data_IF_875927037243
#
_entry.id   IF_875927037243
#
_cell.length_a   1.000
_cell.length_b   1.000
_cell.length_c   1.000
_cell.angle_alpha   90.00
_cell.angle_beta   90.00
_cell.angle_gamma   90.00
#
_symmetry.space_group_name_H-M   'P 1'
#
loop_
_entity.id
_entity.type
_entity.pdbx_description
1 polymer ?
#
# COMPACT_ATOMS: atom_id res chain seq x y z
N UNK A 1 20.84 13.39 -3.12
CA UNK A 1 20.03 13.96 -4.40
C UNK A 1 21.05 13.90 -5.41
N UNK A 2 20.79 13.41 -6.32
CA UNK A 2 21.49 13.40 -7.95
C UNK A 2 20.32 13.61 -9.12
N UNK A 3 20.96 14.74 -9.59
CA UNK A 3 20.50 15.49 -10.56
C UNK A 3 20.35 14.76 -11.66
N UNK A 4 18.94 14.14 -12.06
CA UNK A 4 18.45 13.51 -13.22
C UNK A 4 17.86 14.66 -14.87
N UNK A 5 18.21 14.14 -15.84
CA UNK A 5 17.42 14.74 -16.74
C UNK A 5 16.10 15.00 -17.15
N UNK A 6 15.76 16.11 -16.59
CA UNK A 6 13.58 16.61 -17.10
C UNK A 6 13.63 16.03 -17.96
N UNK A 7 13.80 15.21 -19.20
CA UNK A 7 13.58 14.98 -20.60
C UNK A 7 12.26 16.00 -20.69
N UNK A 8 12.48 17.31 -20.96
CA UNK A 8 11.22 18.15 -21.32
C UNK A 8 10.07 18.16 -20.50
N UNK A 9 9.78 17.26 -19.57
CA UNK A 9 8.70 17.11 -18.67
C UNK A 9 8.24 18.67 -18.48
N UNK A 10 6.68 18.75 -18.57
CA UNK A 10 6.07 19.79 -17.96
C UNK A 10 4.63 19.05 -17.04
N UNK A 11 3.49 20.03 -16.32
CA UNK A 11 2.41 19.88 -16.05
C UNK A 11 1.84 20.62 -16.96
N UNK A 12 0.49 19.92 -17.20
CA UNK A 12 -1.11 20.65 -17.30
C UNK A 12 -1.09 21.14 -15.84
N UNK A 13 -2.45 22.48 -15.90
CA UNK A 13 -2.81 22.57 -14.21
C UNK A 13 -3.50 21.60 -13.70
N UNK A 14 -4.38 21.07 -14.14
CA UNK A 14 -5.12 19.92 -13.89
C UNK A 14 -3.99 18.89 -13.54
N UNK A 15 -2.87 18.59 -13.93
CA UNK A 15 -1.57 17.41 -13.31
C UNK A 15 -1.25 17.73 -12.37
N UNK A 16 -1.10 19.36 -12.40
CA UNK A 16 -0.03 19.62 -11.28
C UNK A 16 -1.00 19.59 -10.26
N UNK A 17 -2.13 19.94 -10.10
CA UNK A 17 -3.38 20.24 -8.73
C UNK A 17 -3.56 18.78 -8.24
N UNK A 18 -3.68 17.74 -9.20
CA UNK A 18 -3.30 16.27 -8.78
C UNK A 18 -1.91 15.59 -8.27
N UNK A 19 -1.41 16.66 -9.20
CA UNK A 19 0.26 15.56 -8.17
C UNK A 19 0.29 16.50 -6.60
N UNK A 20 -0.01 17.75 -6.97
CA UNK A 20 -0.06 18.71 -5.56
C UNK A 20 -1.04 17.77 -4.52
N UNK A 21 -2.28 17.47 -4.83
CA UNK A 21 -2.76 16.79 -4.04
C UNK A 21 -2.38 15.66 -3.02
N UNK A 22 -1.44 14.44 -4.41
CA UNK A 22 -1.23 13.62 -4.18
C UNK A 22 -0.08 13.61 -3.07
N UNK A 23 0.64 14.41 -3.82
CA UNK A 23 1.74 14.85 -2.34
C UNK A 23 1.88 15.35 -0.59
N UNK A 24 0.33 16.31 -0.93
CA UNK A 24 -0.24 16.59 0.27
C UNK A 24 -0.94 15.24 1.12
N UNK A 25 -1.66 13.95 0.29
CA UNK A 25 -2.30 13.14 0.81
C UNK A 25 -0.83 12.17 1.27
N UNK A 26 0.25 11.96 0.66
CA UNK A 26 1.06 11.26 0.87
C UNK A 26 2.07 11.39 2.22
N UNK A 27 1.95 13.13 1.99
CA UNK A 27 2.39 13.50 3.32
C UNK A 27 4.38 14.10 2.74
N UNK A 28 4.65 14.30 1.62
CA UNK A 28 5.72 14.95 1.18
C UNK A 28 6.15 16.09 1.73
N UNK A 29 7.42 16.08 1.42
CA UNK A 29 8.21 17.52 2.07
C UNK A 29 8.13 18.91 1.28
N UNK A 30 7.84 18.70 -0.06
CA UNK A 30 7.38 19.92 -0.70
C UNK A 30 6.37 19.23 -1.18
N UNK A 31 5.32 21.23 -1.23
CA UNK A 31 3.99 20.65 -1.42
C UNK A 31 3.56 22.16 -1.97
N UNK A 32 2.77 22.23 -3.22
CA UNK A 32 2.34 23.76 -3.16
C UNK A 32 0.54 24.24 -2.39
N UNK A 33 0.75 25.94 -2.34
CA UNK A 33 0.08 25.96 -1.95
C UNK A 33 -1.52 25.95 -2.93
N UNK A 34 -2.77 24.72 -2.33
CA UNK A 34 -3.77 25.08 -3.23
C UNK A 34 -4.57 26.02 -3.58
N UNK A 35 -4.53 26.85 -2.99
CA UNK A 35 -5.40 28.36 -3.55
C UNK A 35 -4.86 28.83 -4.53
N UNK A 36 -3.19 29.01 -5.05
CA UNK A 36 -1.97 29.42 -5.51
C UNK A 36 -2.40 28.66 -7.17
N UNK A 37 -2.71 27.35 -6.78
CA UNK A 37 -2.74 26.49 -8.15
C UNK A 37 -4.15 26.24 -8.96
N UNK A 38 -4.94 27.04 -7.91
CA UNK A 38 -6.27 27.23 -8.17
C UNK A 38 -6.51 28.98 -9.62
N UNK A 39 -5.11 29.49 -9.04
CA UNK A 39 -5.27 30.58 -9.41
C UNK A 39 -4.83 30.49 -11.26
N UNK A 40 -3.71 29.47 -11.36
CA UNK A 40 -3.42 29.60 -12.29
C UNK A 40 -3.82 29.56 -13.74
N UNK A 41 -3.70 29.60 -14.81
CA UNK A 41 -4.31 29.79 -16.17
C UNK A 41 -4.42 28.00 -16.56
N UNK A 42 -5.76 27.99 -17.02
CA UNK A 42 -5.73 26.48 -17.98
C UNK A 42 -5.18 26.56 -18.73
N UNK A 43 -4.63 27.24 -19.32
CA UNK A 43 -3.99 27.24 -20.93
C UNK A 43 -2.95 27.06 -21.17
N UNK A 44 -2.59 27.26 -20.07
CA UNK A 44 -0.74 27.54 -20.16
C UNK A 44 -0.43 25.83 -18.91
N UNK A 45 1.24 25.72 -19.62
CA UNK A 45 1.68 24.72 -19.02
C UNK A 45 3.15 24.73 -18.32
N UNK A 46 3.17 23.84 -17.45
CA UNK A 46 4.67 24.52 -16.18
C UNK A 46 5.59 23.56 -16.49
N UNK A 47 6.62 23.99 -16.57
CA UNK A 47 7.32 23.19 -17.76
C UNK A 47 8.20 23.18 -15.96
N UNK A 48 9.29 21.80 -15.85
CA UNK A 48 10.30 21.18 -15.09
C UNK A 48 11.88 21.55 -15.64
N UNK A 49 12.43 23.00 -14.45
CA UNK A 49 13.59 22.72 -15.04
C UNK A 49 14.76 22.16 -14.34
N UNK A 50 14.03 21.42 -13.50
CA UNK A 50 15.22 20.66 -12.48
C UNK A 50 14.48 19.64 -12.00
N UNK A 51 15.18 18.16 -11.68
CA UNK A 51 15.02 17.20 -11.22
C UNK A 51 15.69 16.33 -10.59
N UNK A 52 15.49 15.93 -9.09
CA UNK A 52 16.31 15.53 -8.41
C UNK A 52 15.96 14.24 -7.34
N UNK A 53 16.62 13.36 -8.14
CA UNK A 53 16.26 11.83 -7.46
C UNK A 53 16.89 11.37 -6.06
N UNK A 54 15.86 11.50 -5.43
CA UNK A 54 16.56 10.71 -3.72
C UNK A 54 16.91 9.64 -3.70
N UNK A 55 18.15 9.04 -3.04
CA UNK A 55 18.27 7.86 -3.01
C UNK A 55 18.06 7.74 -1.61
N UNK A 56 16.91 6.69 -1.92
CA UNK A 56 16.56 5.78 -0.17
C UNK A 56 15.56 5.83 -0.42
N UNK A 57 14.77 6.98 -0.91
CA UNK A 57 12.82 6.94 -0.70
C UNK A 57 11.96 7.22 -1.73
N UNK A 58 12.67 6.60 -3.34
CA UNK A 58 11.57 6.55 -4.22
C UNK A 58 11.21 8.17 -4.80
N UNK A 59 11.65 8.80 -3.96
CA UNK A 59 10.92 10.22 -4.47
C UNK A 59 11.61 10.93 -5.75
N UNK A 60 10.59 11.89 -6.84
CA UNK A 60 11.70 13.21 -6.88
C UNK A 60 11.12 13.99 -6.96
N UNK A 61 12.03 15.04 -6.76
CA UNK A 61 11.58 16.38 -6.13
C UNK A 61 12.22 17.26 -7.68
N UNK A 62 10.94 17.71 -8.25
CA UNK A 62 10.90 18.85 -9.35
C UNK A 62 11.25 19.89 -9.15
N UNK A 63 11.56 21.18 -9.85
CA UNK A 63 11.48 22.41 -9.39
C UNK A 63 10.76 22.81 -11.17
N UNK A 64 9.46 23.90 -10.88
CA UNK A 64 8.44 24.02 -11.87
C UNK A 64 8.33 25.28 -11.91
N UNK A 65 8.68 25.96 -13.28
CA UNK A 65 7.99 27.27 -13.16
C UNK A 65 6.83 27.79 -13.58
N UNK A 66 6.59 28.54 -13.28
CA UNK A 66 5.03 29.52 -13.19
C UNK A 66 4.65 30.60 -14.04
N UNK A 67 5.82 31.45 -14.20
CA UNK A 67 5.40 32.64 -14.99
C UNK A 67 6.69 33.26 -15.61
N UNK A 68 6.78 34.22 -16.72
CA UNK A 68 8.07 34.69 -17.57
C UNK A 68 8.91 35.71 -16.82
N UNK A 69 8.49 36.02 -15.49
CA UNK A 69 9.17 35.91 -14.05
C UNK A 69 10.63 34.88 -14.04
N UNK A 70 9.99 33.76 -14.41
CA UNK A 70 10.85 32.77 -13.79
C UNK A 70 10.82 32.64 -12.34
N UNK A 71 9.43 32.56 -11.85
CA UNK A 71 8.95 32.07 -10.55
C UNK A 71 9.01 30.81 -10.67
N UNK A 72 9.66 29.98 -9.76
CA UNK A 72 9.67 28.57 -9.15
C UNK A 72 9.47 28.23 -8.02
N UNK A 73 8.97 27.08 -7.50
CA UNK A 73 8.43 26.34 -6.67
C UNK A 73 9.09 24.79 -6.86
N UNK A 74 8.87 24.22 -5.47
CA UNK A 74 9.26 22.53 -5.60
C UNK A 74 8.36 21.93 -5.31
N UNK A 75 7.99 20.91 -6.03
CA UNK A 75 7.32 19.59 -5.71
C UNK A 75 7.90 18.37 -5.86
N UNK A 76 7.54 17.23 -4.38
CA UNK A 76 8.01 16.23 -4.63
C UNK A 76 6.68 14.97 -5.24
N UNK A 77 7.21 14.02 -5.68
CA UNK A 77 6.74 13.22 -6.76
C UNK A 77 6.94 11.74 -6.16
N UNK A 78 5.70 10.91 -6.89
CA UNK A 78 6.76 9.33 -7.09
C UNK A 78 7.22 9.39 -8.17
N UNK A 79 8.44 8.36 -8.20
CA UNK A 79 9.01 8.29 -9.57
C UNK A 79 8.01 8.00 -10.48
N UNK A 80 7.04 6.87 -10.10
CA UNK A 80 5.84 6.69 -11.24
C UNK A 80 4.94 7.73 -11.47
N UNK A 81 5.01 8.45 -11.31
CA UNK A 81 4.08 10.02 -11.28
C UNK A 81 4.40 11.02 -12.47
N UNK A 82 6.03 11.45 -11.73
CA UNK A 82 7.18 11.67 -12.74
C UNK A 82 7.19 10.94 -13.88
N UNK A 83 7.32 9.89 -13.86
CA UNK A 83 7.29 9.72 -15.24
C UNK A 83 6.52 9.30 -16.47
N UNK A 84 5.19 9.43 -15.74
CA UNK A 84 3.95 9.84 -16.36
C UNK A 84 3.66 11.22 -17.11
N UNK A 85 4.34 12.27 -16.16
CA UNK A 85 4.29 13.23 -16.75
C UNK A 85 4.62 13.79 -18.42
N UNK A 86 3.98 14.40 -19.41
CA UNK A 86 4.06 14.79 -20.53
C UNK A 86 5.41 14.91 -20.67
N UNK A 87 5.72 15.00 -21.75
CA UNK A 87 6.98 15.76 -22.54
C UNK A 87 6.87 16.90 -23.50
N UNK A 88 7.48 17.43 -23.92
CA UNK A 88 7.85 18.54 -25.22
C UNK A 88 8.63 18.13 -25.79
N UNK A 89 8.29 18.25 -27.38
CA UNK A 89 9.08 18.33 -28.04
C UNK A 89 9.62 19.28 -28.52
N UNK A 90 10.98 19.85 -28.27
CA UNK A 90 11.34 21.06 -29.09
C UNK A 90 12.35 20.71 -30.33
N UNK A 91 11.84 21.57 -31.53
CA UNK A 91 12.80 21.26 -32.50
C UNK A 91 13.46 22.45 -32.75
N UNK A 92 14.76 22.13 -33.80
CA UNK A 92 15.23 23.11 -33.91
C UNK A 92 15.09 24.38 -34.44
N UNK A 93 13.93 24.90 -34.84
CA UNK A 93 13.41 26.10 -35.62
C UNK A 93 12.91 26.80 -34.32
N UNK A 94 12.93 26.27 -33.11
CA UNK A 94 12.03 26.92 -31.60
C UNK A 94 10.81 26.48 -31.17
N UNK A 95 10.00 25.73 -32.49
CA UNK A 95 9.15 24.96 -32.37
C UNK A 95 8.45 24.14 -30.96
N UNK A 96 7.71 24.51 -30.18
CA UNK A 96 7.74 23.32 -29.30
C UNK A 96 6.01 22.50 -29.19
N UNK A 97 6.51 21.12 -29.64
CA UNK A 97 5.15 20.55 -29.46
C UNK A 97 5.07 19.70 -28.23
N UNK A 98 3.47 19.91 -27.93
CA UNK A 98 2.99 19.37 -26.65
C UNK A 98 2.17 17.85 -26.75
N UNK A 99 2.31 16.98 -26.11
CA UNK A 99 1.31 15.71 -25.74
C UNK A 99 0.17 16.54 -25.88
N UNK A 100 -0.74 15.73 -26.47
CA UNK A 100 -2.49 16.01 -27.07
C UNK A 100 -3.00 15.46 -25.57
N UNK A 101 -3.93 15.94 -25.23
CA UNK A 101 -4.67 15.68 -24.52
C UNK A 101 -5.21 14.33 -23.92
N UNK A 102 -5.56 13.27 -25.37
CA UNK A 102 -5.74 12.18 -25.08
C UNK A 102 -4.66 11.16 -24.68
N UNK A 103 -3.78 11.67 -25.73
CA UNK A 103 -2.48 10.60 -25.46
C UNK A 103 -2.07 10.96 -24.52
N UNK A 104 -2.23 11.86 -23.51
CA UNK A 104 -1.94 12.13 -21.90
C UNK A 104 -2.52 11.22 -21.19
N UNK A 105 -3.99 11.19 -21.54
CA UNK A 105 -5.11 10.37 -21.39
C UNK A 105 -5.39 9.40 -21.25
N UNK A 106 -4.75 8.50 -22.67
CA UNK A 106 -4.97 7.05 -23.00
C UNK A 106 -3.53 6.15 -22.15
N UNK A 107 -2.92 7.04 -21.17
CA UNK A 107 -1.37 5.98 -20.60
C UNK A 107 -1.87 6.66 -19.05
N UNK A 108 -3.23 7.49 -18.58
CA UNK A 108 -3.41 7.15 -16.79
C UNK A 108 -3.89 5.62 -16.84
N UNK A 109 -3.30 5.83 -15.21
CA UNK A 109 -3.81 4.42 -14.65
C UNK A 109 -5.17 4.49 -13.92
N UNK A 110 -5.40 5.28 -14.21
CA UNK A 110 -7.41 5.84 -13.47
C UNK A 110 -7.96 6.57 -14.59
N UNK A 111 -9.25 6.74 -14.37
CA UNK A 111 -10.29 7.85 -14.95
C UNK A 111 -9.60 9.22 -14.24
N UNK A 112 -10.16 10.30 -15.15
CA UNK A 112 -9.36 11.85 -14.41
C UNK A 112 -10.02 11.97 -13.70
N UNK A 113 -9.66 12.99 -12.49
CA UNK A 113 -10.19 13.57 -10.85
C UNK A 113 -10.48 11.79 -10.34
N UNK A 114 -10.44 10.57 -10.69
CA UNK A 114 -10.30 9.49 -9.52
C UNK A 114 -8.73 9.79 -8.72
N UNK A 115 -8.25 9.93 -7.32
CA UNK A 115 -8.02 9.80 -6.64
C UNK A 115 -7.10 8.76 -6.16
N UNK A 116 -5.82 8.91 -6.04
CA UNK A 116 -5.24 7.01 -5.77
C UNK A 116 -4.45 7.62 -4.48
N UNK A 117 -3.40 6.81 -3.92
CA UNK A 117 -1.97 7.16 -3.15
C UNK A 117 -0.66 5.84 -3.74
N UNK A 118 -0.13 6.16 -4.39
CA UNK A 118 1.18 5.59 -4.30
C UNK A 118 2.20 5.59 -3.14
N UNK A 119 2.76 3.95 -2.74
CA UNK A 119 3.45 3.91 -1.48
C UNK A 119 4.67 2.90 -2.33
N UNK A 120 5.72 3.12 -1.62
CA UNK A 120 7.41 2.59 -2.12
C UNK A 120 7.27 1.57 -0.80
N UNK A 121 6.53 0.63 -0.91
CA UNK A 121 6.32 -0.51 0.10
C UNK A 121 7.51 -1.58 -0.19
N UNK A 122 8.20 -2.11 1.59
CA UNK A 122 9.04 -3.72 1.02
C UNK A 122 8.38 -4.36 1.84
N UNK A 123 8.22 -5.43 0.61
CA UNK A 123 7.15 -6.94 0.79
C UNK A 123 8.00 -7.64 1.64
N UNK A 124 7.73 -8.43 2.63
CA UNK A 124 8.42 -9.85 2.98
C UNK A 124 7.88 -10.56 2.02
N UNK A 125 8.95 -11.44 1.28
CA UNK A 125 9.10 -12.76 0.10
C UNK A 125 8.44 -13.90 1.78
N UNK A 126 7.68 -14.63 1.50
CA UNK A 126 6.79 -15.51 2.08
C UNK A 126 7.32 -16.77 1.73
N UNK A 127 7.25 -17.65 2.16
CA UNK A 127 7.47 -19.06 2.24
C UNK A 127 6.22 -19.91 1.67
N UNK A 128 6.02 -20.12 0.12
CA UNK A 128 4.86 -20.58 -0.35
C UNK A 128 4.64 -21.97 0.55
N UNK A 129 5.83 -22.80 0.85
CA UNK A 129 5.02 -24.06 1.45
C UNK A 129 4.46 -23.68 2.87
N UNK A 130 5.03 -22.82 3.36
CA UNK A 130 3.85 -22.42 4.79
C UNK A 130 2.48 -22.51 4.85
N UNK A 131 2.05 -21.87 3.07
CA UNK A 131 0.69 -22.11 3.50
C UNK A 131 0.18 -23.38 3.05
N UNK A 132 0.99 -24.09 2.21
CA UNK A 132 0.15 -26.02 2.15
C UNK A 132 1.13 -26.76 3.31
N UNK A 133 1.52 -26.16 4.16
CA UNK A 133 1.84 -27.41 5.40
C UNK A 133 0.65 -26.70 6.60
N UNK A 134 0.57 -25.65 6.66
CA UNK A 134 -0.89 -25.33 7.62
C UNK A 134 -2.10 -25.51 7.25
N UNK A 135 -2.36 -25.78 5.75
CA UNK A 135 -4.11 -25.82 5.54
C UNK A 135 -3.82 -27.64 5.11
N UNK A 136 -2.67 -28.06 4.79
CA UNK A 136 -2.70 -29.57 4.59
C UNK A 136 -2.99 -30.42 6.36
N UNK A 137 -2.45 -29.75 7.29
CA UNK A 137 -2.74 -30.01 8.89
C UNK A 137 -4.22 -29.30 9.99
N UNK A 138 -4.46 -28.77 8.94
CA UNK A 138 -5.67 -28.74 9.23
C UNK A 138 -6.96 -29.41 8.50
N UNK A 139 -6.44 -29.82 7.86
CA UNK A 139 -7.54 -30.88 6.43
C UNK A 139 -8.00 -30.11 5.26
N UNK A 140 -7.35 -29.17 5.03
CA UNK A 140 -8.04 -27.76 4.31
C UNK A 140 -9.24 -27.35 5.02
N UNK A 141 -9.31 -27.08 6.19
CA UNK A 141 -10.85 -26.84 6.60
C UNK A 141 -10.37 -25.43 7.58
N UNK A 142 -11.40 -24.48 7.63
CA UNK A 142 -11.20 -23.66 8.83
C UNK A 142 -11.45 -23.49 10.13
N UNK A 143 -10.62 -23.34 11.06
CA UNK A 143 -10.23 -23.51 12.50
C UNK A 143 -11.39 -22.99 13.59
N UNK A 144 -12.01 -22.60 12.68
CA UNK A 144 -13.45 -21.73 13.23
C UNK A 144 -14.90 -22.27 12.78
N UNK A 145 -14.94 -21.79 11.23
CA UNK A 145 -15.93 -22.34 10.98
C UNK A 145 -16.30 -23.63 9.79
N UNK A 146 -15.28 -24.27 9.72
CA UNK A 146 -15.20 -25.82 9.09
C UNK A 146 -15.20 -25.89 7.28
N UNK A 147 -15.63 -24.65 7.19
CA UNK A 147 -15.57 -24.33 5.23
C UNK A 147 -13.94 -24.57 4.47
N UNK A 148 -14.09 -25.68 3.76
CA UNK A 148 -13.26 -26.35 3.29
C UNK A 148 -13.04 -25.91 1.53
N UNK A 149 -13.23 -24.58 1.05
CA UNK A 149 -13.09 -24.14 -0.32
C UNK A 149 -11.31 -23.45 -0.09
N UNK A 150 -10.36 -24.22 -0.30
CA UNK A 150 -9.45 -23.89 -0.90
C UNK A 150 -9.23 -22.32 -1.17
N UNK A 151 -9.96 -22.15 -2.14
CA UNK A 151 -10.13 -20.41 -2.59
C UNK A 151 -10.11 -19.62 -1.90
N UNK A 152 -10.76 -19.83 -0.45
CA UNK A 152 -10.95 -18.64 0.57
C UNK A 152 -10.82 -18.84 1.94
N UNK A 153 -9.56 -20.36 2.05
CA UNK A 153 -8.66 -20.78 3.47
C UNK A 153 -7.52 -19.27 3.41
N UNK A 154 -6.77 -19.44 4.48
CA UNK A 154 -5.87 -18.50 4.44
C UNK A 154 -4.74 -19.47 5.32
N UNK A 155 -3.46 -19.36 5.20
CA UNK A 155 -2.61 -19.55 6.21
C UNK A 155 -2.18 -18.42 6.94
N UNK A 156 -2.88 -18.22 8.76
CA UNK A 156 -2.72 -16.92 8.78
C UNK A 156 -1.70 -17.37 9.60
N UNK A 157 -0.70 -16.20 10.21
CA UNK A 157 0.57 -16.22 11.32
C UNK A 157 -0.22 -16.40 12.35
N UNK A 158 0.03 -17.52 13.16
CA UNK A 158 -0.31 -16.80 14.93
C UNK A 158 0.74 -15.26 15.72
N UNK A 159 1.98 -15.55 14.88
CA UNK A 159 2.94 -14.13 15.37
C UNK A 159 3.24 -13.97 13.96
N UNK A 160 3.17 -12.56 14.36
CA UNK A 160 3.49 -12.14 12.62
C UNK A 160 5.14 -12.37 11.89
N UNK A 161 4.78 -12.89 10.30
CA UNK A 161 5.70 -12.97 9.92
C UNK A 161 7.09 -11.69 9.86
N UNK A 162 6.57 -10.75 9.83
CA UNK A 162 7.68 -9.48 10.28
C UNK A 162 8.31 -9.62 11.39
N UNK A 163 7.73 -10.06 12.74
CA UNK A 163 8.26 -10.24 14.01
C UNK A 163 8.80 -11.85 14.63
N UNK A 164 9.31 -12.34 13.21
CA UNK A 164 9.58 -14.27 13.30
C UNK A 164 9.52 -14.39 12.56
N UNK A 165 10.77 -15.43 11.92
CA UNK A 165 10.87 -16.38 10.75
C UNK A 165 10.53 -17.61 10.84
N UNK A 166 9.18 -17.68 11.70
CA UNK A 166 9.18 -19.05 11.93
C UNK A 166 8.10 -19.80 10.73
N UNK A 167 8.17 -20.62 9.98
CA UNK A 167 6.96 -20.68 9.10
C UNK A 167 6.60 -22.16 9.12
N UNK A 168 6.64 -22.59 10.42
CA UNK A 168 6.45 -24.19 11.00
C UNK A 168 4.49 -24.05 11.24
N UNK A 169 4.04 -24.66 11.02
CA UNK A 169 2.44 -24.98 11.49
C UNK A 169 2.27 -25.04 12.53
N UNK A 170 3.21 -24.92 13.69
CA UNK A 170 2.59 -24.64 14.90
C UNK A 170 2.07 -22.78 15.27
N UNK A 171 3.55 -22.18 14.01
CA UNK A 171 2.70 -20.73 13.66
C UNK A 171 1.74 -19.97 12.93
N UNK A 172 1.25 -21.47 12.42
CA UNK A 172 0.01 -21.11 11.60
C UNK A 172 -1.35 -21.91 12.25
N UNK A 173 -2.91 -20.98 11.44
CA UNK A 173 -3.75 -21.52 11.81
C UNK A 173 -4.33 -21.46 10.53
N UNK A 174 -5.41 -22.35 9.72
CA UNK A 174 -6.00 -22.78 8.65
C UNK A 174 -7.32 -21.59 9.24
N UNK A 175 -7.44 -20.52 8.37
CA UNK A 175 -8.74 -19.71 8.66
C UNK A 175 -9.38 -18.98 7.50
N UNK A 176 -10.35 -19.63 7.31
CA UNK A 176 -11.33 -18.74 5.87
C UNK A 176 -11.17 -16.99 6.08
N UNK A 177 -10.94 -16.21 4.71
CA UNK A 177 -10.53 -14.74 4.76
C UNK A 177 -11.53 -13.67 5.75
N UNK A 178 -13.13 -14.46 6.17
CA UNK A 178 -13.80 -13.60 7.10
C UNK A 178 -12.78 -13.83 8.59
N UNK A 179 -12.58 -15.17 9.25
CA UNK A 179 -12.27 -15.40 10.24
C UNK A 179 -10.76 -14.73 10.55
N UNK A 180 -9.87 -14.89 9.41
CA UNK A 180 -8.78 -14.24 9.28
C UNK A 180 -8.47 -12.80 9.25
N UNK A 181 -9.49 -12.11 8.76
CA UNK A 181 -9.79 -10.59 8.40
C UNK A 181 -9.96 -10.33 10.01
N UNK A 182 -10.56 -10.70 10.84
CA UNK A 182 -11.12 -10.75 12.12
C UNK A 182 -9.95 -11.09 13.26
N UNK A 183 -9.22 -12.26 12.98
CA UNK A 183 -8.13 -12.22 13.80
C UNK A 183 -7.05 -11.13 13.31
N UNK A 184 -6.90 -10.83 12.26
CA UNK A 184 -5.78 -9.80 12.09
C UNK A 184 -6.13 -8.22 12.75
N UNK A 185 -7.30 -7.98 12.40
CA UNK A 185 -7.75 -6.83 13.22
C UNK A 185 -7.58 -6.42 14.77
N UNK A 186 -7.53 -8.37 15.33
CA UNK A 186 -7.85 -8.13 16.88
C UNK A 186 -9.35 -8.45 17.34
N UNK A 187 -10.15 -8.19 16.36
CA UNK A 187 -11.80 -8.41 16.65
C UNK A 187 -11.67 -9.57 17.27
N UNK A 188 -11.41 -10.86 16.97
CA UNK A 188 -11.66 -11.91 17.48
C UNK A 188 -9.97 -12.32 18.03
N UNK A 189 -10.16 -13.21 19.12
CA UNK A 189 -8.54 -13.36 20.14
C UNK A 189 -8.55 -14.54 20.30
N UNK A 190 -7.92 -15.52 20.16
CA UNK A 190 -7.42 -16.57 20.72
C UNK A 190 -6.87 -16.78 21.60
N UNK A 191 -6.91 -17.75 23.16
CA UNK A 191 -6.12 -17.57 24.63
C UNK A 191 -5.27 -18.98 23.89
N UNK A 192 -4.24 -18.97 24.64
CA UNK A 192 -3.29 -19.83 24.74
C UNK A 192 -3.40 -21.60 24.77
N UNK A 193 -4.69 -21.84 25.33
CA UNK A 193 -5.53 -22.91 24.98
C UNK A 193 -6.43 -23.47 23.99
N UNK A 194 -6.48 -22.37 22.86
CA UNK A 194 -7.24 -22.52 21.98
C UNK A 194 -9.06 -21.78 21.90
N UNK A 195 -9.38 -21.08 23.06
CA UNK A 195 -10.45 -20.69 23.72
C UNK A 195 -10.58 -19.32 22.49
N UNK A 196 -11.86 -19.28 22.02
CA UNK A 196 -12.20 -17.71 21.26
C UNK A 196 -12.31 -16.96 22.41
N UNK A 197 -12.71 -15.59 22.08
CA UNK A 197 -13.23 -14.60 22.23
C UNK A 197 -13.23 -13.35 21.47
N UNK A 198 -14.30 -12.78 21.53
CA UNK A 198 -14.71 -11.49 20.95
C UNK A 198 -14.52 -10.19 21.48
N UNK A 199 -13.56 -9.68 21.21
CA UNK A 199 -12.87 -8.53 22.04
C UNK A 199 -13.75 -7.27 21.32
N UNK A 200 -13.99 -7.38 20.42
CA UNK A 200 -14.79 -6.11 19.11
C UNK A 200 -15.91 -6.32 18.26
N UNK A 201 -17.04 -5.97 18.47
CA UNK A 201 -17.57 -6.35 17.06
C UNK A 201 -18.86 -6.85 17.82
N UNK A 202 -20.03 -6.71 16.89
CA UNK A 202 -21.46 -7.38 16.72
C UNK A 202 -21.64 -8.82 15.84
N UNK A 203 -21.08 -9.59 15.97
CA UNK A 203 -20.71 -10.46 15.27
C UNK A 203 -21.04 -11.61 15.91
N UNK A 204 -21.76 -12.90 15.61
CA UNK A 204 -21.91 -14.26 16.45
C UNK A 204 -20.56 -15.11 15.66
N UNK A 205 -20.28 -15.87 16.63
CA UNK A 205 -19.50 -16.79 16.46
C UNK A 205 -20.21 -18.41 16.48
N UNK A 206 -19.49 -19.26 15.91
CA UNK A 206 -20.90 -20.47 15.83
C UNK A 206 -19.75 -21.07 16.86
N UNK A 207 -17.79 -21.03 17.16
CA UNK A 207 -17.38 -21.92 18.36
C UNK A 207 -16.87 -20.92 19.52
N UNK A 208 -16.63 -21.58 20.13
CA UNK A 208 -15.91 -21.11 21.25
C UNK A 208 -14.66 -21.38 21.65
N UNK A 209 -14.00 -22.49 20.73
CA UNK A 209 -12.87 -22.86 20.74
C UNK A 209 -12.77 -23.09 19.22
N UNK A 210 -11.15 -23.05 18.79
CA UNK A 210 -10.64 -23.02 17.79
C UNK A 210 -10.28 -24.97 17.75
N UNK A 211 -10.32 -25.43 16.14
CA UNK A 211 -10.18 -26.87 16.33
C UNK A 211 -8.60 -26.97 16.42
N UNK A 212 -7.70 -27.67 16.24
CA UNK A 212 -6.28 -28.28 16.31
C UNK A 212 -6.22 -28.97 15.06
N UNK A 213 -4.78 -29.24 14.74
CA UNK A 213 -5.10 -30.37 13.84
C UNK A 213 -5.03 -31.70 14.58
N UNK A 214 -5.03 -32.68 13.22
CA UNK A 214 -5.27 -33.72 13.75
C UNK A 214 -4.40 -34.95 15.02
N UNK A 215 -3.17 -34.46 14.00
CA UNK A 215 -1.28 -34.51 14.67
C UNK A 215 -1.05 -33.06 15.77
N UNK A 216 -0.86 -33.18 17.21
CA UNK A 216 -0.75 -32.80 18.24
C UNK A 216 0.91 -32.37 17.73
N UNK A 217 1.53 -32.91 17.34
CA UNK A 217 2.96 -32.08 16.61
C UNK A 217 2.97 -30.68 16.15
N UNK A 218 1.83 -30.73 15.23
CA UNK A 218 1.27 -29.56 14.94
C UNK A 218 0.44 -28.34 15.04
N UNK A 219 0.29 -28.50 16.99
CA UNK A 219 -0.57 -27.85 17.65
C UNK A 219 -0.25 -26.45 17.20
N UNK A 220 -1.27 -25.34 17.59
CA UNK A 220 -0.39 -24.04 17.65
C UNK A 220 0.57 -24.09 18.77
N UNK A 221 1.58 -23.35 18.44
CA UNK A 221 2.42 -23.02 20.26
C UNK A 221 1.36 -22.19 20.82
N UNK A 222 1.27 -22.46 21.98
CA UNK A 222 0.81 -21.69 23.30
C UNK A 222 1.10 -20.52 23.49
N UNK A 223 2.81 -20.73 23.44
CA UNK A 223 3.52 -19.54 23.50
C UNK A 223 3.06 -18.38 22.32
N UNK A 224 3.20 -18.57 21.29
CA UNK A 224 2.81 -17.96 20.05
C UNK A 224 1.50 -17.03 19.90
N UNK A 225 0.26 -18.09 20.81
CA UNK A 225 -1.25 -17.79 20.54
C UNK A 225 -0.76 -16.39 21.96
N UNK A 226 -0.66 -16.66 23.21
CA UNK A 226 -0.04 -15.63 24.06
C UNK A 226 0.61 -14.04 23.28
N UNK A 227 1.70 -14.26 22.88
CA UNK A 227 2.08 -12.95 22.23
C UNK A 227 1.14 -12.54 21.55
N UNK A 228 0.59 -13.42 20.23
CA UNK A 228 -0.72 -12.58 19.27
C UNK A 228 -1.66 -11.82 20.13
N UNK A 229 -2.19 -12.77 21.12
CA UNK A 229 -3.12 -11.94 22.34
C UNK A 229 -3.05 -10.80 23.08
N UNK A 230 -1.54 -10.77 23.40
CA UNK A 230 -1.16 -9.44 23.63
C UNK A 230 -0.84 -8.11 22.85
N UNK A 231 -0.63 -8.78 21.45
CA UNK A 231 -0.53 -7.84 20.37
C UNK A 231 -2.05 -7.39 19.74
N UNK A 232 -2.91 -8.19 20.31
CA UNK A 232 -4.40 -7.34 20.03
C UNK A 232 -4.95 -7.08 20.77
N UNK A 233 -4.42 -6.88 22.26
CA UNK A 233 -4.85 -6.14 23.10
C UNK A 233 -4.55 -5.06 23.31
N UNK A 234 -2.92 -4.73 22.78
CA UNK A 234 -2.51 -3.34 22.89
C UNK A 234 -2.73 -2.57 21.67
N UNK A 235 -3.20 -3.03 21.04
CA UNK A 235 -3.90 -1.92 19.78
C UNK A 235 -5.21 -1.60 20.43
N UNK A 236 -5.70 -2.37 21.04
CA UNK A 236 -7.36 -1.34 21.61
C UNK A 236 -7.19 -0.50 23.24
N UNK A 237 -5.66 -0.07 23.41
CA UNK A 237 -5.57 0.23 24.57
C UNK A 237 -4.50 1.32 23.81
N UNK A 238 -4.87 1.89 22.71
CA UNK A 238 -4.16 2.76 22.34
C UNK A 238 -5.17 4.09 21.13
#
# INVERSE_FOLDING_TARGET
MHKIDSENRYFTKTLLIEANNAAIREGRNRQLRKEYLKSLPDDKVYPIILSLDEHNRGEIRVQIVFDEKCTTDFLDLTKNRYNFLPKAILYKDGTVELESEESINARRLYPVGREYVEKVGRKIIRNSNFRTKVLVAYGNQCAMCHEDDISILVAAHINPAHLCSDDTVNNGICLCKIHDKLYEDGNICVRPNGEIFVQSGKFKLDCDKIRFPDKESNYPSSKRLAQRLDLSLKRYNK
#
